data_IF_580582054869
#
_entry.id   IF_580582054869
#
_cell.length_a   1.000
_cell.length_b   1.000
_cell.length_c   1.000
_cell.angle_alpha   90.00
_cell.angle_beta   90.00
_cell.angle_gamma   90.00
#
_symmetry.space_group_name_H-M   'P 1'
#
loop_
_entity.id
_entity.type
_entity.pdbx_description
1 polymer ?
#
# COMPACT_ATOMS: atom_id res chain seq x y z
N UNK A 1 -45.39 1.30 -69.33
CA UNK A 1 -46.02 1.20 -68.35
C UNK A 1 -44.28 0.52 -66.86
N UNK A 2 -44.08 1.52 -66.03
CA UNK A 2 -43.08 1.61 -64.75
C UNK A 2 -42.22 0.28 -64.99
N UNK A 3 -41.09 1.01 -64.61
CA UNK A 3 -39.79 0.13 -64.58
C UNK A 3 -38.78 1.12 -63.60
N UNK A 4 -39.17 2.23 -63.45
CA UNK A 4 -38.58 3.73 -62.88
C UNK A 4 -38.91 3.75 -61.36
N UNK A 5 -40.10 2.76 -60.87
CA UNK A 5 -40.46 3.19 -59.45
C UNK A 5 -39.79 1.42 -58.77
N UNK A 6 -39.17 0.97 -59.04
CA UNK A 6 -38.62 -0.44 -58.61
C UNK A 6 -37.23 -0.32 -57.67
N UNK A 7 -36.42 0.71 -58.83
CA UNK A 7 -35.10 0.81 -58.05
C UNK A 7 -35.06 1.85 -56.52
N UNK A 8 -35.78 2.58 -56.82
CA UNK A 8 -35.95 3.81 -55.90
C UNK A 8 -36.09 3.45 -54.66
N UNK A 9 -37.07 1.98 -54.59
CA UNK A 9 -37.78 1.24 -53.39
C UNK A 9 -36.80 0.66 -52.89
N UNK A 10 -35.76 -0.33 -53.37
CA UNK A 10 -35.06 -1.12 -52.93
C UNK A 10 -33.86 -0.47 -52.30
N UNK A 11 -33.52 0.43 -52.77
CA UNK A 11 -32.14 1.51 -52.04
C UNK A 11 -32.50 1.93 -50.82
N UNK A 12 -33.54 2.38 -50.56
CA UNK A 12 -34.54 2.85 -49.43
C UNK A 12 -34.41 2.28 -48.15
N UNK A 13 -35.13 0.59 -48.58
CA UNK A 13 -34.80 -0.76 -47.76
C UNK A 13 -34.03 -1.15 -47.46
N UNK A 14 -32.86 -1.20 -48.24
CA UNK A 14 -31.28 -1.74 -47.67
C UNK A 14 -30.85 -0.80 -46.58
N UNK A 15 -30.96 0.81 -47.10
CA UNK A 15 -30.63 1.51 -46.12
C UNK A 15 -31.36 1.73 -44.82
N UNK A 16 -32.28 1.67 -44.63
CA UNK A 16 -33.18 1.33 -43.35
C UNK A 16 -32.79 -0.25 -43.02
N UNK A 17 -32.30 -1.30 -43.40
CA UNK A 17 -31.94 -1.97 -42.52
C UNK A 17 -30.44 -2.31 -41.77
N UNK A 18 -29.82 -1.23 -42.30
CA UNK A 18 -29.00 -0.94 -41.68
C UNK A 18 -29.02 -0.32 -40.46
N UNK A 19 -29.89 0.77 -39.88
CA UNK A 19 -30.34 0.71 -38.90
C UNK A 19 -30.23 -0.15 -37.84
N UNK A 20 -30.94 -1.21 -38.07
CA UNK A 20 -31.32 -2.40 -37.15
C UNK A 20 -30.43 -3.45 -36.97
N UNK A 21 -28.70 -2.72 -37.16
CA UNK A 21 -27.83 -3.90 -37.02
C UNK A 21 -27.43 -3.66 -35.44
N UNK A 22 -27.82 -4.60 -34.29
CA UNK A 22 -27.74 -4.05 -32.83
C UNK A 22 -26.31 -4.14 -33.01
N UNK A 23 -25.54 -3.04 -32.12
CA UNK A 23 -24.37 -2.62 -32.16
C UNK A 23 -23.91 -3.29 -30.74
N UNK A 24 -23.70 -4.43 -30.98
CA UNK A 24 -23.35 -5.12 -29.78
C UNK A 24 -22.20 -4.32 -28.87
N UNK A 25 -22.51 -3.81 -28.11
CA UNK A 25 -21.33 -3.31 -27.12
C UNK A 25 -21.02 -4.35 -26.45
N UNK A 26 -19.58 -4.95 -27.32
CA UNK A 26 -19.09 -5.74 -26.44
C UNK A 26 -18.38 -4.70 -25.35
N UNK A 27 -18.75 -4.96 -24.32
CA UNK A 27 -18.30 -4.40 -22.48
C UNK A 27 -16.59 -4.66 -22.67
N UNK A 28 -15.44 -3.62 -22.63
CA UNK A 28 -13.94 -4.27 -22.76
C UNK A 28 -13.93 -4.99 -21.36
N UNK A 29 -13.83 -6.53 -21.81
CA UNK A 29 -13.35 -7.44 -20.89
C UNK A 29 -11.95 -7.06 -20.93
N UNK A 30 -11.05 -5.83 -20.51
CA UNK A 30 -10.10 -5.94 -20.45
C UNK A 30 -9.48 -7.17 -19.61
N UNK A 31 -8.71 -8.09 -20.48
CA UNK A 31 -7.76 -8.75 -19.29
C UNK A 31 -6.95 -8.08 -18.57
N UNK A 32 -7.36 -8.30 -17.43
CA UNK A 32 -6.10 -7.63 -16.36
C UNK A 32 -5.48 -8.55 -16.41
N UNK A 33 -3.94 -8.06 -16.68
CA UNK A 33 -2.46 -8.61 -16.79
C UNK A 33 -2.14 -8.89 -15.27
N UNK A 34 -2.41 -8.37 -14.01
CA UNK A 34 -2.46 -8.90 -12.84
C UNK A 34 -2.76 -9.95 -12.31
N UNK A 35 -2.13 -11.09 -11.80
CA UNK A 35 -2.79 -12.19 -11.43
C UNK A 35 -2.50 -12.42 -9.88
N UNK A 36 -3.01 -12.83 -8.61
CA UNK A 36 -2.14 -12.84 -7.12
C UNK A 36 -1.38 -13.67 -7.30
N UNK A 37 0.16 -13.33 -6.81
CA UNK A 37 1.21 -14.05 -6.35
C UNK A 37 1.28 -14.65 -5.13
N UNK A 38 0.19 -15.97 -4.55
CA UNK A 38 0.62 -16.34 -3.39
C UNK A 38 1.75 -16.77 -2.75
N UNK A 39 1.65 -16.54 -1.37
CA UNK A 39 2.89 -17.06 -0.74
C UNK A 39 4.34 -15.77 -1.53
N UNK A 40 4.31 -14.71 -1.75
CA UNK A 40 5.35 -13.65 -2.49
C UNK A 40 5.91 -13.27 -1.49
N UNK A 41 5.58 -12.86 -0.12
CA UNK A 41 6.47 -12.04 0.58
C UNK A 41 6.38 -13.05 2.23
N UNK A 42 7.94 -13.48 1.77
CA UNK A 42 8.97 -14.26 2.51
C UNK A 42 9.71 -13.62 4.18
N UNK A 43 8.62 -13.94 5.55
CA UNK A 43 9.37 -13.29 6.14
C UNK A 43 9.80 -13.73 7.15
N UNK A 44 11.39 -13.00 7.49
CA UNK A 44 12.59 -14.29 8.31
C UNK A 44 11.98 -14.86 9.40
N UNK A 45 13.03 -16.33 9.33
CA UNK A 45 12.25 -17.06 10.78
C UNK A 45 11.17 -17.54 10.54
N UNK A 46 10.53 -17.17 9.64
CA UNK A 46 9.01 -18.09 9.74
C UNK A 46 8.10 -17.56 10.44
N UNK A 47 8.33 -16.09 11.01
CA UNK A 47 7.47 -15.55 11.88
C UNK A 47 6.26 -15.08 10.61
N UNK A 48 4.57 -15.19 11.40
CA UNK A 48 3.28 -14.98 11.08
C UNK A 48 3.79 -13.76 10.65
N UNK A 49 2.85 -13.40 8.93
CA UNK A 49 2.37 -12.02 9.17
C UNK A 49 1.78 -11.34 9.39
N UNK A 50 2.15 -10.04 10.13
CA UNK A 50 1.43 -8.90 11.03
C UNK A 50 0.32 -8.23 9.82
N UNK A 51 -0.37 -7.18 10.80
CA UNK A 51 -0.95 -6.22 9.84
C UNK A 51 -0.32 -5.67 9.08
N UNK A 52 -0.41 -5.38 7.70
CA UNK A 52 0.60 -4.68 6.72
C UNK A 52 -0.34 -3.22 6.95
N UNK A 53 0.61 -2.03 7.13
CA UNK A 53 0.00 -0.93 7.45
C UNK A 53 0.42 -0.05 5.52
N UNK A 54 1.79 -0.45 5.21
CA UNK A 54 1.40 0.07 4.19
C UNK A 54 2.75 -0.18 3.51
N UNK A 55 2.84 0.15 1.86
CA UNK A 55 3.72 -0.64 0.97
C UNK A 55 4.22 0.59 -0.03
N UNK A 56 5.83 0.67 -0.81
CA UNK A 56 6.42 1.21 -1.47
C UNK A 56 7.55 1.08 -2.23
N UNK A 57 7.23 1.37 -2.95
CA UNK A 57 8.37 0.87 -4.22
C UNK A 57 9.55 1.21 -3.68
N UNK A 58 10.20 1.13 -3.95
CA UNK A 58 11.87 1.63 -3.93
C UNK A 58 12.49 2.86 -5.52
N UNK A 59 13.18 3.52 -4.52
CA UNK A 59 13.70 4.30 -6.08
C UNK A 59 14.18 3.47 -7.12
N UNK A 60 14.76 2.39 -6.82
CA UNK A 60 15.48 1.75 -7.93
C UNK A 60 14.71 0.52 -8.73
N UNK A 61 12.67 1.06 -8.76
CA UNK A 61 12.21 0.09 -8.96
C UNK A 61 11.65 -1.18 -9.31
N UNK A 62 12.68 -1.85 -8.17
CA UNK A 62 12.70 -3.03 -8.06
C UNK A 62 11.86 -3.84 -6.51
N UNK A 63 12.72 -3.03 -5.90
CA UNK A 63 12.30 -3.40 -4.41
C UNK A 63 11.07 -3.10 -4.05
N UNK A 64 10.40 -3.97 -2.82
CA UNK A 64 9.49 -3.28 -2.22
C UNK A 64 9.47 -3.03 -0.63
N UNK A 65 9.49 -1.52 -0.15
CA UNK A 65 9.57 -1.23 1.44
C UNK A 65 7.94 -1.36 1.68
N UNK A 66 7.70 -2.51 2.97
CA UNK A 66 6.77 -2.30 3.94
C UNK A 66 7.06 -1.72 5.18
N UNK A 67 6.17 -1.68 5.77
CA UNK A 67 5.87 -1.63 7.23
C UNK A 67 4.81 -2.52 7.67
N UNK A 68 4.80 -3.62 8.28
CA UNK A 68 4.46 -4.85 8.93
C UNK A 68 4.53 -4.75 10.54
N UNK A 69 3.48 -4.44 10.70
CA UNK A 69 2.92 -4.04 12.48
C UNK A 69 3.37 -5.29 12.83
N UNK A 70 4.26 -5.91 13.49
CA UNK A 70 4.59 -7.25 14.34
C UNK A 70 4.07 -8.67 13.95
N UNK A 71 3.37 -9.13 14.90
CA UNK A 71 3.22 -10.02 14.89
C UNK A 71 1.79 -10.80 15.74
N UNK A 72 1.47 -10.10 16.56
CA UNK A 72 0.31 -9.88 17.52
C UNK A 72 -1.04 -9.57 16.65
N UNK A 73 -1.98 -10.31 17.17
CA UNK A 73 -3.00 -10.65 16.42
C UNK A 73 -4.42 -9.34 16.81
N UNK A 74 -5.25 -9.61 16.04
CA UNK A 74 -6.45 -8.63 15.70
C UNK A 74 -6.79 -8.09 16.98
N UNK A 75 -6.57 -8.91 17.80
CA UNK A 75 -6.95 -8.41 19.70
C UNK A 75 -6.24 -7.10 19.99
N UNK A 76 -5.41 -6.89 19.53
CA UNK A 76 -4.35 -5.37 19.88
C UNK A 76 -3.69 -4.74 18.71
N UNK A 77 -5.37 -4.55 17.87
CA UNK A 77 -5.72 -3.36 17.37
C UNK A 77 -5.30 -2.36 18.01
N UNK A 78 -4.17 -1.35 17.09
CA UNK A 78 -3.66 0.19 17.30
C UNK A 78 -2.63 -0.42 18.55
N UNK A 79 -2.01 -1.60 18.72
CA UNK A 79 -0.74 -1.84 19.97
C UNK A 79 -0.05 -3.15 19.47
N UNK A 80 -0.20 -3.19 18.02
CA UNK A 80 0.57 -4.46 17.59
C UNK A 80 2.12 -4.41 17.85
N UNK A 81 2.76 -3.24 18.00
CA UNK A 81 4.00 -3.35 18.21
C UNK A 81 4.82 -3.17 19.62
N UNK A 82 4.01 -2.66 20.66
CA UNK A 82 3.73 -2.41 22.04
C UNK A 82 5.15 -3.51 22.99
N UNK A 83 5.21 -4.37 22.43
CA UNK A 83 6.27 -5.31 23.34
C UNK A 83 7.13 -6.38 21.80
N UNK A 84 6.71 -6.39 20.87
CA UNK A 84 7.30 -7.15 20.13
C UNK A 84 8.79 -6.31 20.09
N UNK A 85 9.49 -7.56 19.77
CA UNK A 85 11.20 -7.18 19.13
C UNK A 85 11.30 -7.49 17.76
N UNK A 86 10.51 -7.32 16.66
CA UNK A 86 10.68 -7.56 15.63
C UNK A 86 10.56 -6.20 14.88
N UNK A 87 11.19 -6.54 13.53
CA UNK A 87 11.50 -5.19 12.55
C UNK A 87 10.19 -4.97 12.07
N UNK A 88 9.77 -3.80 11.97
CA UNK A 88 8.16 -3.66 11.26
C UNK A 88 8.67 -3.04 9.77
N UNK A 89 9.85 -2.40 9.65
CA UNK A 89 10.14 -1.33 8.67
C UNK A 89 10.93 -3.00 7.82
N UNK A 90 10.66 -3.71 6.40
CA UNK A 90 10.82 -4.34 5.51
C UNK A 90 11.32 -4.15 4.24
N UNK A 91 12.70 -4.17 3.48
CA UNK A 91 13.01 -4.41 2.35
C UNK A 91 12.70 -5.97 1.57
N UNK A 92 11.90 -5.87 0.77
CA UNK A 92 11.60 -7.15 0.07
C UNK A 92 12.25 -7.13 -1.49
N UNK A 93 13.00 -8.08 -2.02
CA UNK A 93 13.38 -8.07 -3.40
C UNK A 93 12.16 -8.36 -4.58
N UNK A 94 12.25 -8.48 -5.55
CA UNK A 94 11.39 -9.36 -6.12
C UNK A 94 10.95 -10.76 -6.45
N UNK A 95 11.62 -11.25 -5.81
CA UNK A 95 11.36 -13.19 -5.21
C UNK A 95 10.70 -13.08 -3.80
N UNK A 96 10.25 -11.76 -3.43
CA UNK A 96 9.88 -11.55 -1.88
C UNK A 96 10.34 -12.03 -0.85
N UNK A 97 12.08 -12.05 -0.74
CA UNK A 97 12.99 -12.09 0.26
C UNK A 97 13.01 -10.91 0.71
N UNK A 98 12.95 -10.76 2.23
CA UNK A 98 13.60 -9.61 3.05
C UNK A 98 15.37 -9.57 2.93
N UNK A 99 15.41 -8.68 2.62
CA UNK A 99 16.85 -7.96 2.03
C UNK A 99 17.24 -6.97 2.93
N UNK A 100 16.64 -6.40 3.90
CA UNK A 100 16.89 -5.07 4.85
C UNK A 100 15.64 -5.20 5.80
N UNK A 101 15.93 -5.21 6.98
CA UNK A 101 14.74 -5.03 8.11
C UNK A 101 15.53 -3.90 9.21
N UNK A 102 14.59 -3.04 9.79
CA UNK A 102 14.95 -2.48 11.00
C UNK A 102 13.77 -1.99 12.11
N UNK A 103 14.22 -1.34 13.10
CA UNK A 103 12.77 -0.57 13.70
C UNK A 103 12.29 -1.23 15.23
N UNK A 104 12.45 -2.18 15.18
CA UNK A 104 12.66 -2.96 16.36
C UNK A 104 12.39 -2.15 17.49
N UNK A 105 11.31 -2.46 18.49
CA UNK A 105 11.20 -1.21 19.57
C UNK A 105 10.57 0.07 19.85
N UNK A 106 10.74 0.10 18.24
CA UNK A 106 10.89 1.79 17.82
C UNK A 106 9.76 2.36 17.84
N UNK A 107 8.27 1.42 17.76
CA UNK A 107 6.82 1.39 17.26
C UNK A 107 6.38 1.38 17.66
N UNK A 108 4.71 1.58 18.31
CA UNK A 108 3.87 0.85 19.12
C UNK A 108 2.63 0.55 18.05
N UNK A 109 2.25 1.51 16.94
CA UNK A 109 1.52 1.21 15.81
C UNK A 109 2.05 2.07 14.34
N UNK A 110 3.19 1.55 13.88
CA UNK A 110 3.50 2.05 12.65
C UNK A 110 2.73 1.81 11.20
N UNK A 111 2.69 3.10 10.72
CA UNK A 111 1.04 2.95 9.52
C UNK A 111 1.79 3.23 8.18
N UNK A 112 2.22 4.38 8.28
CA UNK A 112 2.92 4.80 6.73
C UNK A 112 4.19 4.85 6.91
N UNK A 113 4.18 4.35 5.61
CA UNK A 113 6.09 4.20 4.67
C UNK A 113 6.02 5.08 3.75
N UNK A 114 7.34 6.21 3.59
CA UNK A 114 7.31 6.40 2.20
C UNK A 114 8.93 6.31 1.90
N UNK A 115 9.32 6.46 1.04
CA UNK A 115 10.77 6.91 0.59
C UNK A 115 11.02 7.83 -0.11
N UNK A 116 12.05 8.24 -0.20
CA UNK A 116 12.46 9.90 -0.97
C UNK A 116 13.61 9.28 -2.27
N UNK A 117 13.77 10.64 -2.62
CA UNK A 117 14.67 10.29 -3.64
C UNK A 117 16.18 9.67 -3.72
N UNK A 118 16.65 9.65 -2.43
CA UNK A 118 17.93 9.91 -2.07
C UNK A 118 17.87 7.98 -0.84
N UNK A 119 16.89 7.35 -0.93
CA UNK A 119 16.88 6.17 -0.90
C UNK A 119 16.20 6.13 1.15
N UNK A 120 16.22 7.55 1.57
CA UNK A 120 15.70 7.51 3.29
C UNK A 120 14.42 6.84 3.13
N UNK A 121 14.30 6.26 4.31
CA UNK A 121 12.77 5.44 4.46
C UNK A 121 12.14 6.38 5.71
N UNK A 122 10.80 6.77 5.33
CA UNK A 122 9.87 7.34 6.12
C UNK A 122 8.87 6.51 6.80
N UNK A 123 9.06 7.05 8.05
CA UNK A 123 7.80 6.10 8.91
C UNK A 123 6.98 6.71 9.70
N UNK A 124 5.75 6.45 9.72
CA UNK A 124 4.87 7.14 10.99
C UNK A 124 4.39 5.96 11.92
N UNK A 125 4.05 6.33 13.18
CA UNK A 125 3.67 5.49 14.27
C UNK A 125 2.09 6.52 14.93
N UNK A 126 1.28 5.57 14.45
CA UNK A 126 -0.25 6.48 14.29
C UNK A 126 -1.01 6.00 15.45
N UNK A 127 -0.28 5.72 16.39
CA UNK A 127 -1.21 5.27 17.83
C UNK A 127 -1.73 6.24 18.20
N UNK A 128 -3.09 5.47 18.87
CA UNK A 128 -3.91 6.54 19.72
C UNK A 128 -3.41 6.81 20.97
N UNK A 129 -3.56 7.87 21.55
CA UNK A 129 -3.20 7.95 22.89
C UNK A 129 -3.95 7.05 23.94
N UNK A 130 -4.82 6.33 23.67
CA UNK A 130 -5.46 5.53 24.77
C UNK A 130 -5.04 3.74 24.65
N UNK A 131 -3.94 3.66 23.75
CA UNK A 131 -3.11 2.67 23.07
C UNK A 131 -1.67 2.69 24.03
N UNK A 132 -1.11 3.74 24.40
CA UNK A 132 -0.08 4.15 24.50
C UNK A 132 0.11 3.59 25.95
N UNK A 133 0.73 2.93 26.44
CA UNK A 133 1.41 2.09 28.09
C UNK A 133 1.74 3.45 28.90
N UNK A 134 1.38 3.08 30.01
CA UNK A 134 1.65 4.15 31.17
C UNK A 134 3.15 4.29 31.19
N UNK A 135 3.91 5.34 30.84
CA UNK A 135 5.52 5.49 30.55
C UNK A 135 5.99 5.09 29.56
N UNK A 136 5.48 4.73 28.91
CA UNK A 136 6.15 4.62 27.32
C UNK A 136 5.67 6.04 26.77
N UNK A 137 7.06 6.22 26.07
CA UNK A 137 6.82 7.65 24.98
C UNK A 137 7.25 7.43 23.50
N UNK A 138 6.52 6.16 23.18
CA UNK A 138 6.78 6.44 21.65
C UNK A 138 5.22 6.58 20.70
N UNK A 139 5.25 7.00 20.05
CA UNK A 139 3.67 7.13 18.77
C UNK A 139 3.58 8.41 18.35
N UNK A 140 2.99 9.10 17.61
CA UNK A 140 2.66 10.47 17.28
C UNK A 140 4.04 11.16 16.88
N UNK A 141 5.06 10.75 16.26
CA UNK A 141 6.44 10.50 15.40
C UNK A 141 6.44 10.33 13.93
N UNK A 142 7.37 11.19 13.42
CA UNK A 142 7.54 10.92 12.18
C UNK A 142 9.25 10.59 12.04
N UNK A 143 9.41 9.15 11.87
CA UNK A 143 10.99 8.87 11.74
C UNK A 143 11.59 8.52 10.57
N UNK A 144 12.96 9.40 10.00
CA UNK A 144 13.75 9.31 9.00
C UNK A 144 14.42 8.08 9.19
N UNK A 145 15.01 7.16 8.44
CA UNK A 145 15.87 6.37 8.26
C UNK A 145 16.69 6.39 7.59
N UNK A 146 18.05 6.02 7.11
CA UNK A 146 18.79 5.87 6.02
C UNK A 146 18.00 4.26 5.59
N UNK A 147 19.18 4.05 4.07
CA UNK A 147 18.42 2.76 3.69
C UNK A 147 18.98 1.81 4.10
N UNK A 148 19.97 2.03 5.05
CA UNK A 148 20.22 0.42 6.12
C UNK A 148 20.28 1.04 7.67
N UNK A 149 18.93 1.89 7.90
CA UNK A 149 18.11 1.51 8.95
C UNK A 149 18.67 2.71 10.37
N UNK A 150 19.82 3.11 9.73
CA UNK A 150 20.36 4.50 10.84
C UNK A 150 19.60 5.39 10.80
N UNK A 151 18.77 6.48 12.15
CA UNK A 151 17.80 6.99 12.07
C UNK A 151 18.72 8.50 12.14
N UNK A 152 18.20 9.37 11.08
CA UNK A 152 18.97 10.64 10.55
C UNK A 152 17.91 11.59 11.47
N UNK A 153 16.51 11.09 11.68
CA UNK A 153 15.26 12.32 11.89
C UNK A 153 14.38 11.69 12.46
N UNK A 154 14.01 12.12 13.64
CA UNK A 154 12.73 12.20 14.39
C UNK A 154 11.73 13.55 14.11
N UNK A 155 10.78 13.55 13.74
CA UNK A 155 9.83 14.51 13.92
C UNK A 155 8.62 14.27 14.55
N UNK A 156 7.92 15.89 15.53
CA UNK A 156 7.10 14.86 16.77
C UNK A 156 7.59 15.63 17.56
N UNK A 157 6.67 15.27 18.71
CA UNK A 157 7.16 14.92 20.48
C UNK A 157 6.80 13.38 20.58
N UNK A 158 7.46 12.86 20.65
CA UNK A 158 7.37 11.43 21.12
C UNK A 158 5.93 10.98 21.91
N UNK A 159 5.05 10.27 22.16
CA UNK A 159 3.62 9.96 23.38
C UNK A 159 2.92 11.27 23.28
N UNK A 160 2.92 11.94 22.76
CA UNK A 160 2.23 13.46 22.81
C UNK A 160 1.62 13.98 21.57
N UNK A 161 0.35 13.39 21.70
CA UNK A 161 -0.41 13.38 20.81
C UNK A 161 -1.23 15.31 20.49
N UNK A 162 -1.21 15.92 18.96
CA UNK A 162 -1.69 17.32 19.14
C UNK A 162 -1.66 17.77 17.26
N UNK A 163 -2.08 18.86 17.25
CA UNK A 163 -1.87 19.73 15.75
C UNK A 163 -1.01 20.37 15.87
N UNK A 164 -0.18 20.81 16.90
CA UNK A 164 1.03 21.86 16.89
C UNK A 164 2.03 21.29 16.12
N UNK A 165 3.09 22.80 16.16
CA UNK A 165 4.27 21.95 15.09
C UNK A 165 5.06 21.16 15.29
N UNK A 166 5.40 20.74 16.30
CA UNK A 166 5.94 19.87 16.31
C UNK A 166 4.92 18.24 17.23
N UNK A 167 3.97 18.00 16.74
CA UNK A 167 2.65 17.03 17.86
C UNK A 167 1.79 17.02 16.15
N UNK A 168 2.17 15.49 16.25
CA UNK A 168 0.75 15.11 15.54
C UNK A 168 -0.28 14.40 15.99
N UNK A 169 -1.33 14.17 14.94
CA UNK A 169 -2.58 13.21 15.55
C UNK A 169 -3.17 11.63 14.58
#
# INVERSE_FOLDING_TARGET
MSFRNQIVSVAALLALASLFVPQQSVAQNSTNPYAIVEGWAKLPGGRVMGAVGKAKVDPDGRHIWAVIRCDAGPDRFGSECVDSDLDPVLKFDPDGNVVESFGSGMFIWPHGIDVDSDGNVWVTDAVSDNNIPAGDDRGHHVIKFSSTGEVLMTLGTPGEQGDGPNHFT
#
